data_IF_071080441075
#
_entry.id   IF_071080441075
#
_cell.length_a   1.000
_cell.length_b   1.000
_cell.length_c   1.000
_cell.angle_alpha   90.00
_cell.angle_beta   90.00
_cell.angle_gamma   90.00
#
_symmetry.space_group_name_H-M   'P 1'
#
loop_
_entity.id
_entity.type
_entity.pdbx_description
1 polymer ?
#
# COMPACT_ATOMS: atom_id res chain seq x y z
N UNK A 1 21.20 -25.53 35.41
CA UNK A 1 19.61 -26.45 34.79
C UNK A 1 18.84 -25.35 34.53
N UNK A 2 17.63 -25.53 33.70
CA UNK A 2 16.80 -24.51 32.98
C UNK A 2 17.44 -23.86 31.43
N UNK A 3 16.86 -25.06 30.94
CA UNK A 3 16.40 -25.13 29.50
C UNK A 3 15.46 -25.21 29.00
N UNK A 4 14.33 -25.21 29.53
CA UNK A 4 12.63 -25.25 29.35
C UNK A 4 11.55 -24.34 29.47
N UNK A 5 12.02 -23.39 28.02
CA UNK A 5 10.99 -23.09 27.23
C UNK A 5 11.43 -22.84 25.86
N UNK A 6 11.12 -23.36 25.04
CA UNK A 6 10.57 -23.52 23.72
C UNK A 6 10.14 -25.01 23.74
N UNK A 7 8.52 -24.76 23.60
CA UNK A 7 8.18 -25.84 22.52
C UNK A 7 6.04 -25.60 23.16
N UNK A 8 6.25 -24.63 23.49
CA UNK A 8 4.94 -25.16 24.82
C UNK A 8 3.60 -24.46 23.63
N UNK A 9 3.67 -23.42 22.86
CA UNK A 9 3.34 -22.37 21.64
C UNK A 9 2.72 -23.14 20.44
N UNK A 10 3.37 -24.10 19.81
CA UNK A 10 2.79 -24.70 18.63
C UNK A 10 1.95 -26.05 19.12
N UNK A 11 1.82 -26.78 20.41
CA UNK A 11 1.04 -27.20 21.08
C UNK A 11 -0.38 -26.87 21.20
N UNK A 12 -0.49 -25.39 21.19
CA UNK A 12 -1.97 -24.79 21.58
C UNK A 12 -2.30 -24.32 20.37
N UNK A 13 -1.36 -23.72 19.08
CA UNK A 13 -1.95 -23.83 17.84
C UNK A 13 -0.74 -24.70 17.11
N UNK A 14 -1.54 -25.46 16.43
CA UNK A 14 -0.82 -26.61 15.40
C UNK A 14 -0.57 -25.96 14.13
N UNK A 15 0.59 -26.46 13.52
CA UNK A 15 0.90 -25.06 12.40
C UNK A 15 0.33 -25.64 11.42
N UNK A 16 -0.23 -24.77 10.72
CA UNK A 16 -1.18 -25.27 9.29
C UNK A 16 -0.25 -25.97 8.26
N UNK A 17 -0.79 -26.97 6.85
CA UNK A 17 -0.05 -27.44 6.31
C UNK A 17 1.11 -26.94 5.70
N UNK A 18 0.62 -25.16 5.24
CA UNK A 18 1.66 -23.93 4.54
C UNK A 18 2.80 -24.00 5.63
N UNK A 19 2.61 -23.80 6.86
CA UNK A 19 3.34 -23.19 7.75
C UNK A 19 4.88 -24.07 8.07
N UNK A 20 3.85 -25.86 7.94
CA UNK A 20 4.53 -27.24 8.12
C UNK A 20 5.30 -27.11 7.15
N UNK A 21 4.72 -26.63 5.64
CA UNK A 21 5.67 -26.82 3.98
C UNK A 21 6.56 -25.81 4.52
N UNK A 22 6.87 -24.18 5.17
CA UNK A 22 7.38 -23.57 5.21
C UNK A 22 8.89 -23.75 6.54
N UNK A 23 8.34 -24.20 7.26
CA UNK A 23 9.54 -24.84 8.31
C UNK A 23 10.32 -26.10 7.54
N UNK A 24 9.62 -26.77 6.85
CA UNK A 24 10.68 -28.07 6.21
C UNK A 24 11.15 -27.45 5.11
N UNK A 25 10.94 -26.31 4.58
CA UNK A 25 11.54 -25.27 3.48
C UNK A 25 13.03 -24.93 3.87
N UNK A 26 12.43 -23.96 4.92
CA UNK A 26 13.52 -23.22 5.69
C UNK A 26 14.68 -24.14 6.46
N UNK A 27 14.25 -25.56 7.17
CA UNK A 27 14.72 -26.30 7.44
C UNK A 27 16.15 -27.19 6.43
N UNK A 28 15.57 -27.22 5.63
CA UNK A 28 15.82 -27.79 4.02
C UNK A 28 17.18 -26.79 3.67
N UNK A 29 17.12 -25.62 3.71
CA UNK A 29 18.13 -24.63 3.49
C UNK A 29 17.84 -24.61 2.08
N UNK A 30 16.83 -24.44 1.39
CA UNK A 30 16.94 -24.47 0.05
C UNK A 30 16.30 -22.79 -0.51
N UNK A 31 16.19 -21.84 0.74
CA UNK A 31 16.47 -20.77 0.51
C UNK A 31 18.16 -20.08 0.49
N UNK A 32 18.74 -19.96 -0.85
CA UNK A 32 20.19 -19.31 -1.00
C UNK A 32 19.82 -17.57 -1.53
N UNK A 33 20.62 -16.98 -0.40
CA UNK A 33 20.24 -15.62 -0.61
C UNK A 33 21.14 -15.02 -1.99
N UNK A 34 20.10 -14.13 -2.99
CA UNK A 34 20.92 -13.80 -3.99
C UNK A 34 22.51 -13.32 -4.29
N UNK A 35 23.02 -13.46 -4.65
CA UNK A 35 24.45 -13.12 -5.12
C UNK A 35 24.53 -11.82 -4.98
N UNK A 36 23.87 -11.10 -5.16
CA UNK A 36 23.85 -9.72 -4.22
C UNK A 36 22.71 -8.96 -3.09
N UNK A 37 23.03 -9.51 -2.55
CA UNK A 37 21.72 -9.37 -1.07
C UNK A 37 21.76 -8.13 -0.77
N UNK A 38 22.81 -7.66 -0.34
CA UNK A 38 22.89 -6.34 0.69
C UNK A 38 22.92 -5.12 -0.61
N UNK A 39 22.98 -5.17 -1.70
CA UNK A 39 22.46 -4.53 -3.38
C UNK A 39 21.48 -4.48 -3.50
N UNK A 40 20.75 -5.45 -3.12
CA UNK A 40 19.17 -5.94 -3.47
C UNK A 40 18.38 -5.31 -2.65
N UNK A 41 18.64 -5.59 -1.07
CA UNK A 41 18.26 -5.17 0.15
C UNK A 41 18.19 -3.89 -0.33
N UNK A 42 18.90 -2.71 -0.17
CA UNK A 42 18.75 -1.58 -0.40
C UNK A 42 18.51 -0.86 -1.17
N UNK A 43 18.68 -1.50 -2.79
CA UNK A 43 17.56 -1.38 -3.55
C UNK A 43 15.88 -1.36 -3.43
N UNK A 44 15.43 -2.29 -2.62
CA UNK A 44 14.39 -2.52 -2.09
C UNK A 44 13.82 -1.88 -1.38
N UNK A 45 14.35 -1.81 0.25
CA UNK A 45 14.33 -0.57 0.95
C UNK A 45 14.20 0.85 0.05
N UNK A 46 14.99 1.38 -0.43
CA UNK A 46 14.63 2.35 -1.27
C UNK A 46 13.56 2.68 -2.04
N UNK A 47 13.21 1.48 -3.03
CA UNK A 47 12.24 1.62 -3.60
C UNK A 47 10.71 1.22 -2.47
N UNK A 48 10.16 0.43 -1.30
CA UNK A 48 9.61 0.88 -0.22
C UNK A 48 9.63 2.45 -0.05
N UNK A 49 10.40 2.67 0.63
CA UNK A 49 10.92 4.47 0.83
C UNK A 49 9.99 5.01 0.03
N UNK A 50 10.36 5.20 -1.46
CA UNK A 50 9.80 6.52 -2.56
C UNK A 50 8.23 5.53 -2.77
N UNK A 51 8.05 4.64 -2.57
CA UNK A 51 6.68 4.68 -2.88
C UNK A 51 5.64 4.90 -1.49
N UNK A 52 6.23 4.92 -0.42
CA UNK A 52 6.26 5.38 1.10
C UNK A 52 5.67 6.73 0.56
N UNK A 53 6.49 7.64 0.21
CA UNK A 53 6.98 9.01 -0.08
C UNK A 53 5.70 9.21 -0.79
N UNK A 54 5.53 8.45 -2.17
CA UNK A 54 4.68 8.56 -2.90
C UNK A 54 2.89 9.14 -2.25
N UNK A 55 2.64 7.94 -1.76
CA UNK A 55 1.62 7.69 -1.01
C UNK A 55 0.96 8.59 0.08
N UNK A 56 1.71 9.76 0.41
CA UNK A 56 1.72 10.43 1.44
C UNK A 56 0.98 11.46 0.84
N UNK A 57 -0.32 12.23 1.51
CA UNK A 57 -1.38 13.04 1.07
C UNK A 57 -0.33 14.22 1.44
N UNK A 58 -0.53 15.50 0.64
CA UNK A 58 0.02 16.94 0.88
C UNK A 58 -1.44 17.69 0.56
N UNK A 59 -0.99 18.64 1.53
CA UNK A 59 -2.49 19.55 1.34
C UNK A 59 -1.62 20.48 0.36
N UNK A 60 -2.68 20.85 -0.53
CA UNK A 60 -2.70 22.01 -1.63
C UNK A 60 -3.56 23.26 -1.16
N UNK A 61 -3.26 24.27 -1.65
CA UNK A 61 -3.90 25.66 -1.28
C UNK A 61 -3.74 26.32 -2.79
N UNK A 62 -5.97 26.01 -3.26
CA UNK A 62 -5.75 26.50 -4.61
C UNK A 62 -7.27 27.81 -4.61
N UNK A 63 -6.81 29.04 -5.36
CA UNK A 63 -7.63 29.96 -5.38
C UNK A 63 -8.80 29.40 -6.81
N UNK A 64 -9.97 29.21 -6.29
CA UNK A 64 -10.75 29.21 -7.12
C UNK A 64 -12.42 29.58 -7.04
N UNK A 65 -12.78 30.03 -7.97
CA UNK A 65 -13.92 31.07 -8.32
C UNK A 65 -15.10 30.32 -7.61
N UNK A 66 -15.95 30.79 -6.70
CA UNK A 66 -16.81 30.61 -5.90
C UNK A 66 -17.90 29.69 -6.73
N UNK A 67 -18.23 30.34 -7.79
CA UNK A 67 -19.44 30.16 -9.32
C UNK A 67 -18.71 28.42 -9.78
N UNK A 68 -17.52 28.29 -9.68
CA UNK A 68 -17.13 26.79 -10.08
C UNK A 68 -17.09 25.68 -8.52
N UNK A 69 -16.93 26.11 -7.34
CA UNK A 69 -17.18 25.51 -6.39
C UNK A 69 -18.79 25.43 -6.36
N UNK A 70 -19.49 25.73 -6.48
CA UNK A 70 -20.90 25.72 -6.81
C UNK A 70 -21.23 24.34 -7.81
N UNK A 71 -21.03 25.11 -8.92
CA UNK A 71 -21.24 23.89 -9.91
C UNK A 71 -20.25 22.15 -9.68
N UNK A 72 -18.88 22.52 -9.19
CA UNK A 72 -18.19 20.95 -8.50
C UNK A 72 -19.16 20.23 -7.63
N UNK A 73 -19.80 20.93 -6.39
CA UNK A 73 -20.57 21.00 -5.37
C UNK A 73 -22.11 19.87 -6.04
N UNK A 74 -22.75 20.57 -6.88
CA UNK A 74 -23.67 19.87 -7.80
C UNK A 74 -23.89 18.83 -8.36
N UNK A 75 -22.34 18.73 -8.98
CA UNK A 75 -21.94 17.03 -9.80
C UNK A 75 -21.43 16.37 -8.88
N UNK A 76 -20.78 16.77 -7.88
CA UNK A 76 -20.75 15.64 -6.67
C UNK A 76 -22.13 15.31 -6.29
N UNK A 77 -22.77 15.80 -5.89
CA UNK A 77 -23.83 15.81 -5.45
C UNK A 77 -24.90 14.63 -6.43
N UNK A 78 -24.79 15.11 -7.83
CA UNK A 78 -25.90 13.88 -8.56
C UNK A 78 -25.08 12.78 -8.81
N UNK A 79 -23.58 12.40 -8.76
CA UNK A 79 -23.20 11.38 -8.15
C UNK A 79 -22.96 10.19 -6.89
N UNK A 80 -23.71 11.19 -6.00
CA UNK A 80 -23.74 10.80 -5.04
C UNK A 80 -22.25 10.74 -3.67
N UNK A 81 -21.14 11.78 -4.36
CA UNK A 81 -20.15 11.93 -3.40
C UNK A 81 -19.93 12.87 -3.00
N UNK A 82 -18.26 13.06 -1.75
CA UNK A 82 -18.27 14.06 -1.79
C UNK A 82 -17.24 15.40 -2.48
N UNK A 83 -17.50 16.50 -2.63
CA UNK A 83 -16.72 17.13 -3.56
C UNK A 83 -15.84 17.40 -3.28
N UNK A 84 -14.56 17.11 -2.63
CA UNK A 84 -13.47 16.86 -2.10
C UNK A 84 -13.38 15.67 -3.08
N UNK A 85 -13.42 14.63 -2.47
CA UNK A 85 -13.55 13.34 -3.40
C UNK A 85 -13.40 13.62 -4.88
N UNK A 86 -14.50 13.64 -5.48
CA UNK A 86 -14.26 13.98 -6.79
C UNK A 86 -13.09 15.39 -7.19
N UNK A 87 -13.00 16.07 -6.49
CA UNK A 87 -12.01 17.13 -6.89
C UNK A 87 -10.54 16.02 -6.74
N UNK A 88 -10.47 15.32 -5.59
CA UNK A 88 -9.11 14.05 -5.98
C UNK A 88 -8.89 13.21 -6.95
N UNK A 89 -10.56 12.92 -7.48
CA UNK A 89 -9.98 12.03 -8.67
C UNK A 89 -10.07 12.64 -10.02
N UNK A 90 -10.74 13.72 -10.07
CA UNK A 90 -10.40 14.78 -10.85
C UNK A 90 -8.79 14.94 -11.59
N UNK A 91 -8.06 15.27 -10.12
CA UNK A 91 -6.66 15.50 -10.05
C UNK A 91 -5.82 13.97 -10.64
N UNK A 92 -6.28 13.06 -10.28
CA UNK A 92 -5.88 11.88 -10.14
C UNK A 92 -6.00 11.48 -11.80
N UNK A 93 -6.91 11.56 -12.30
CA UNK A 93 -7.59 11.30 -14.07
C UNK A 93 -6.46 11.93 -14.46
N UNK A 94 -6.76 13.37 -14.37
CA UNK A 94 -5.83 14.41 -15.30
C UNK A 94 -3.89 14.29 -15.21
N UNK A 95 -3.80 13.81 -14.09
CA UNK A 95 -2.37 12.94 -14.03
C UNK A 95 -2.39 12.32 -14.85
N UNK A 96 -3.38 10.79 -15.21
CA UNK A 96 -2.78 9.54 -15.31
C UNK A 96 -3.30 9.97 -17.01
N UNK A 97 -3.53 11.49 -17.60
CA UNK A 97 -3.36 11.46 -18.84
C UNK A 97 -5.00 11.35 -19.58
N UNK A 98 -5.98 10.90 -18.61
CA UNK A 98 -7.47 10.31 -19.11
C UNK A 98 -7.78 12.11 -19.00
N UNK A 99 -7.94 13.16 -20.02
CA UNK A 99 -9.04 13.74 -20.49
C UNK A 99 -10.26 13.62 -20.36
N UNK A 100 -11.13 12.70 -20.37
CA UNK A 100 -12.45 12.14 -20.51
C UNK A 100 -13.12 11.95 -18.83
N UNK A 101 -13.98 12.92 -18.39
CA UNK A 101 -14.45 12.60 -17.50
C UNK A 101 -15.96 12.05 -18.50
N UNK A 102 -16.13 10.27 -17.65
CA UNK A 102 -17.44 9.98 -18.36
C UNK A 102 -18.17 9.58 -16.59
N UNK A 103 -18.81 10.22 -16.47
CA UNK A 103 -19.43 9.97 -14.61
C UNK A 103 -21.17 9.79 -15.63
#
# INVERSE_FOLDING_TARGET
MNKKQKNDYFDEFPLDDYEKELEEFLGKGKFVPVKNFEKRKKDLQEAAKNFLELQKTKRITLRVKNEDIIKVKARAKKVNIPYQRLLNALIHKFAEGETSINI
#
